data_IF_540669263784
#
_entry.id   IF_540669263784
#
_cell.length_a   1.000
_cell.length_b   1.000
_cell.length_c   1.000
_cell.angle_alpha   90.00
_cell.angle_beta   90.00
_cell.angle_gamma   90.00
#
_symmetry.space_group_name_H-M   'P 1'
#
loop_
_entity.id
_entity.type
_entity.pdbx_description
1 polymer ?
#
# COMPACT_ATOMS: atom_id res chain seq x y z
N UNK A 1 14.47 -14.41 -14.98
CA UNK A 1 14.29 -13.63 -14.98
C UNK A 1 14.26 -13.05 -15.12
N UNK A 2 13.93 -12.82 -15.02
CA UNK A 2 13.75 -11.96 -14.81
C UNK A 2 13.57 -11.22 -14.33
N UNK A 3 13.46 -11.14 -14.33
CA UNK A 3 13.28 -10.63 -14.49
C UNK A 3 12.76 -9.76 -14.22
N UNK A 4 13.01 -10.16 -13.56
CA UNK A 4 12.53 -9.37 -13.63
C UNK A 4 13.25 -8.82 -13.10
N UNK A 5 13.10 -8.83 -12.93
CA UNK A 5 13.89 -8.29 -13.11
C UNK A 5 13.06 -6.65 -12.75
N UNK A 6 13.89 -5.59 -13.10
CA UNK A 6 13.63 -4.18 -12.65
C UNK A 6 11.95 -3.94 -12.42
N UNK A 7 11.21 -4.56 -13.31
CA UNK A 7 9.67 -4.27 -13.35
C UNK A 7 9.21 -4.73 -11.96
N UNK A 8 9.65 -5.15 -11.81
CA UNK A 8 9.57 -5.86 -10.26
C UNK A 8 9.48 -4.69 -9.13
N UNK A 9 9.91 -3.43 -9.91
CA UNK A 9 10.15 -2.41 -8.66
C UNK A 9 8.68 -1.65 -8.64
N UNK A 10 7.97 -1.70 -9.57
CA UNK A 10 6.96 -0.39 -9.70
C UNK A 10 5.48 -1.00 -9.04
N UNK A 11 5.09 -0.47 -7.60
CA UNK A 11 4.03 -0.85 -7.69
C UNK A 11 2.99 -0.06 -8.03
N UNK A 12 1.99 -1.44 -8.50
CA UNK A 12 0.76 -0.74 -9.21
C UNK A 12 -0.03 0.73 -8.36
N UNK A 13 -0.37 1.52 -9.20
CA UNK A 13 -1.13 3.04 -8.65
C UNK A 13 -2.90 2.33 -9.20
N UNK A 14 -3.66 2.35 -8.34
CA UNK A 14 -4.95 1.88 -9.00
C UNK A 14 -5.76 3.04 -8.73
N UNK A 15 -7.04 3.14 -8.98
CA UNK A 15 -8.14 3.96 -8.96
C UNK A 15 -8.90 3.23 -8.35
N UNK A 16 -10.51 3.91 -7.95
CA UNK A 16 -11.57 3.59 -7.15
C UNK A 16 -12.10 2.09 -8.00
N UNK A 17 -12.64 1.93 -9.48
CA UNK A 17 -12.65 0.71 -9.79
C UNK A 17 -12.10 -0.42 -9.53
N UNK A 18 -10.73 -0.71 -9.56
CA UNK A 18 -9.54 -2.03 -8.72
C UNK A 18 -9.48 -1.57 -7.39
N UNK A 19 -9.81 -0.46 -6.69
CA UNK A 19 -9.84 -0.34 -5.37
C UNK A 19 -10.86 -1.45 -4.96
N UNK A 20 -12.44 -1.02 -5.50
CA UNK A 20 -13.49 -1.94 -5.61
C UNK A 20 -13.58 -3.10 -5.67
N UNK A 21 -12.80 -3.89 -6.78
CA UNK A 21 -12.52 -4.89 -6.77
C UNK A 21 -11.62 -5.71 -5.63
N UNK A 22 -10.45 -5.02 -5.42
CA UNK A 22 -9.71 -5.67 -4.68
C UNK A 22 -10.48 -5.91 -2.81
N UNK A 23 -11.49 -4.82 -2.86
CA UNK A 23 -12.06 -5.31 -1.33
C UNK A 23 -12.90 -6.19 -1.14
N UNK A 24 -13.41 -6.46 -2.64
CA UNK A 24 -14.08 -7.84 -3.02
C UNK A 24 -13.38 -9.41 -2.15
N UNK A 25 -12.00 -9.29 -2.14
CA UNK A 25 -10.94 -10.29 -2.50
C UNK A 25 -10.84 -10.89 -0.59
N UNK A 26 -10.83 -12.49 -0.42
CA UNK A 26 -10.17 -12.36 1.10
C UNK A 26 -9.10 -12.45 1.33
N UNK A 27 -8.23 -12.04 2.13
CA UNK A 27 -6.70 -11.59 2.57
C UNK A 27 -6.57 -10.39 3.01
N UNK A 28 -5.37 -10.18 2.84
CA UNK A 28 -4.72 -8.78 3.50
C UNK A 28 -4.27 -7.96 2.33
N UNK A 29 -4.86 -6.74 2.19
CA UNK A 29 -4.50 -5.62 0.76
C UNK A 29 -4.05 -4.13 1.82
N UNK A 30 -2.58 -3.98 1.81
CA UNK A 30 -1.96 -2.64 2.06
C UNK A 30 -2.17 -1.61 1.48
N UNK A 31 -2.96 -0.48 1.66
CA UNK A 31 -3.15 0.47 0.38
C UNK A 31 -2.18 1.54 0.85
N UNK A 32 -1.49 1.98 0.12
CA UNK A 32 -0.56 3.68 0.75
C UNK A 32 -1.27 4.30 -0.07
N UNK A 33 -1.55 5.45 0.45
CA UNK A 33 -2.24 7.09 0.48
C UNK A 33 -1.16 7.87 -0.20
N UNK A 34 -0.37 8.16 -1.52
CA UNK A 34 0.39 8.92 -1.39
C UNK A 34 0.15 10.24 -2.48
N UNK A 35 1.13 10.88 -2.44
CA UNK A 35 1.15 11.86 -3.45
C UNK A 35 2.78 12.08 -4.22
N UNK A 36 2.37 12.47 -5.58
CA UNK A 36 3.73 12.54 -6.29
C UNK A 36 4.46 13.78 -5.73
N UNK A 37 3.92 14.65 -5.10
CA UNK A 37 5.03 15.98 -4.27
C UNK A 37 5.60 15.81 -3.12
N UNK A 38 5.06 14.33 -2.54
CA UNK A 38 5.87 14.22 -0.99
C UNK A 38 6.94 13.16 -0.99
N UNK A 39 7.73 14.13 -0.56
CA UNK A 39 9.47 13.35 -0.32
C UNK A 39 9.57 11.88 0.49
N UNK A 40 8.80 12.12 1.78
CA UNK A 40 8.40 11.22 2.57
C UNK A 40 7.84 9.79 1.76
N UNK A 41 7.26 9.87 0.53
CA UNK A 41 6.11 9.16 -0.16
C UNK A 41 7.03 8.35 -1.25
N UNK A 42 8.29 9.31 -1.62
CA UNK A 42 9.14 8.78 -2.64
C UNK A 42 10.22 8.18 -1.74
N UNK A 43 10.27 8.15 -0.64
CA UNK A 43 11.26 7.35 0.37
C UNK A 43 10.51 5.81 0.77
N UNK A 44 9.35 5.56 0.80
CA UNK A 44 8.59 5.00 1.12
C UNK A 44 8.45 3.53 0.21
N UNK A 45 8.79 4.36 -1.07
CA UNK A 45 8.44 3.69 -2.30
C UNK A 45 9.05 2.27 -2.23
N UNK A 46 10.55 2.28 -2.12
CA UNK A 46 11.53 1.38 -2.55
C UNK A 46 10.92 -0.10 -1.15
N UNK A 47 10.86 0.63 -0.17
CA UNK A 47 10.16 -0.38 0.97
C UNK A 47 9.72 -0.69 0.69
N UNK A 48 8.35 -0.37 -0.02
CA UNK A 48 7.35 -1.09 -0.26
C UNK A 48 7.28 -2.09 -1.15
N UNK A 49 8.28 -1.63 -2.00
CA UNK A 49 8.49 -2.40 -3.02
C UNK A 49 9.03 -3.90 -2.68
N UNK A 50 10.12 -3.87 -1.87
CA UNK A 50 10.56 -4.77 -0.75
C UNK A 50 9.80 -5.20 -0.06
N UNK A 51 8.82 -5.15 0.68
CA UNK A 51 8.21 -5.56 1.58
C UNK A 51 7.20 -6.73 1.12
N UNK A 52 6.58 -6.10 -0.38
CA UNK A 52 5.84 -6.52 -1.44
C UNK A 52 6.38 -8.14 -1.72
N UNK A 53 7.52 -7.77 -1.81
CA UNK A 53 8.63 -9.24 -2.74
C UNK A 53 8.51 -10.05 -1.31
N UNK A 54 9.17 -9.57 -0.20
CA UNK A 54 9.32 -10.52 0.93
C UNK A 54 7.78 -11.38 1.65
N UNK A 55 6.15 -10.55 1.57
CA UNK A 55 5.32 -10.96 1.67
C UNK A 55 4.50 -11.16 0.69
N UNK A 56 5.20 -11.72 -0.52
CA UNK A 56 4.22 -12.00 -1.45
C UNK A 56 3.16 -13.60 -1.51
N UNK A 57 1.96 -13.22 -1.76
CA UNK A 57 1.04 -14.20 -1.64
C UNK A 57 0.52 -13.99 -0.24
N UNK A 58 0.91 -13.47 0.50
CA UNK A 58 0.52 -13.03 2.00
C UNK A 58 -0.15 -11.80 2.00
N UNK A 59 0.36 -10.82 1.22
CA UNK A 59 -0.23 -9.12 1.31
C UNK A 59 0.25 -8.54 0.26
N UNK A 60 -1.08 -8.39 -0.30
CA UNK A 60 -1.48 -7.59 -1.31
C UNK A 60 -0.69 -6.07 -1.41
N UNK A 61 -0.01 -5.35 -2.03
CA UNK A 61 0.59 -3.75 -1.69
C UNK A 61 0.50 -3.17 -2.92
N UNK A 62 -0.58 -1.94 -2.83
CA UNK A 62 -1.15 -1.07 -3.93
C UNK A 62 -0.93 0.14 -3.39
N UNK A 63 -0.74 1.39 -4.74
CA UNK A 63 -1.27 2.66 -3.90
C UNK A 63 -2.07 3.32 -4.16
N UNK A 64 -2.51 4.51 -3.93
CA UNK A 64 -3.57 5.60 -4.47
C UNK A 64 -3.22 6.60 -4.13
N UNK A 65 -3.09 7.30 -5.50
CA UNK A 65 -3.06 9.08 -5.25
C UNK A 65 -3.69 9.69 -4.61
N UNK A 66 -3.41 10.62 -3.73
CA UNK A 66 -4.37 11.35 -2.88
C UNK A 66 -4.91 12.59 -3.91
N UNK A 67 -4.41 12.40 -4.82
CA UNK A 67 -5.79 13.47 -5.83
C UNK A 67 -6.57 12.85 -6.96
N UNK A 68 -6.69 11.40 -6.40
CA UNK A 68 -8.27 10.45 -6.43
C UNK A 68 -8.86 10.46 -5.47
N UNK A 69 -9.19 12.16 -5.47
CA UNK A 69 -10.15 12.50 -4.43
C UNK A 69 -10.87 11.55 -4.20
N UNK A 70 -12.16 11.10 -4.60
CA UNK A 70 -13.38 10.15 -3.89
C UNK A 70 -12.51 9.30 -2.66
N UNK A 71 -11.43 8.64 -3.11
CA UNK A 71 -10.85 7.51 -2.53
C UNK A 71 -10.36 8.46 -1.35
N UNK A 72 -9.42 9.39 -1.15
CA UNK A 72 -8.69 9.78 -0.51
C UNK A 72 -9.75 10.22 0.74
N UNK A 73 -11.29 10.90 0.55
CA UNK A 73 -12.20 11.24 0.54
C UNK A 73 -12.68 10.52 1.89
N UNK A 74 -12.83 8.82 1.25
CA UNK A 74 -13.43 8.13 2.23
C UNK A 74 -12.91 7.83 2.96
N UNK A 75 -11.52 7.82 3.31
CA UNK A 75 -10.46 7.23 4.35
C UNK A 75 -10.10 8.38 5.26
N UNK A 76 -10.67 9.90 4.89
CA UNK A 76 -10.16 10.70 5.40
C UNK A 76 -8.54 10.95 5.96
N UNK A 77 -7.89 10.84 4.73
CA UNK A 77 -6.62 11.28 4.50
C UNK A 77 -6.30 12.18 4.26
N UNK A 78 -5.55 12.57 5.60
CA UNK A 78 -5.54 13.85 6.24
C UNK A 78 -3.89 14.36 5.91
N UNK A 79 -3.05 13.13 5.74
CA UNK A 79 -1.08 13.55 5.56
C UNK A 79 -1.10 12.46 4.46
N UNK A 80 0.20 12.55 4.18
CA UNK A 80 0.90 11.72 3.43
C UNK A 80 2.63 11.16 3.75
N UNK A 81 2.41 9.96 3.72
CA UNK A 81 2.02 8.77 3.49
C UNK A 81 1.10 8.21 4.43
N UNK A 82 -0.19 7.55 4.19
CA UNK A 82 -0.97 7.32 5.22
C UNK A 82 -0.82 5.67 4.41
N UNK A 83 -0.94 4.17 5.43
CA UNK A 83 -0.65 3.19 4.71
C UNK A 83 -2.81 2.69 4.96
N UNK A 84 -3.30 1.45 4.48
CA UNK A 84 -4.73 1.13 5.25
C UNK A 84 -4.18 -0.50 4.88
N UNK A 85 -4.34 -0.73 6.39
CA UNK A 85 -4.47 -2.28 5.52
C UNK A 85 -5.65 -2.66 5.97
N UNK A 86 -6.21 -3.46 5.18
CA UNK A 86 -7.70 -4.10 5.15
C UNK A 86 -7.50 -5.59 4.78
N UNK A 87 -8.48 -6.24 5.71
CA UNK A 87 -8.64 -7.94 5.41
C UNK A 87 -10.21 -8.17 5.16
N UNK A 88 -10.01 -8.80 4.33
CA UNK A 88 -11.44 -8.73 3.42
C UNK A 88 -12.24 -8.12 3.15
N UNK A 89 -12.00 -7.17 2.49
CA UNK A 89 -12.59 -5.58 2.24
C UNK A 89 -12.62 -4.46 3.89
N UNK A 90 -12.25 -4.79 5.14
CA UNK A 90 -12.69 -4.36 5.97
C UNK A 90 -11.49 -3.43 6.37
N UNK A 91 -11.04 -2.23 6.59
CA UNK A 91 -10.12 -2.00 7.27
C UNK A 91 -9.71 -1.87 8.41
N UNK A 92 -8.61 -2.34 8.95
CA UNK A 92 -8.22 -2.82 10.39
C UNK A 92 -7.07 -2.32 10.84
N UNK A 93 -6.35 -1.79 10.21
CA UNK A 93 -5.22 -0.45 10.57
C UNK A 93 -4.72 0.51 9.54
N UNK A 94 -4.24 1.91 10.09
CA UNK A 94 -3.87 2.94 9.44
C UNK A 94 -2.57 3.08 10.32
N UNK A 95 -1.56 3.60 9.07
CA UNK A 95 -0.33 3.87 10.03
C UNK A 95 -0.07 5.09 8.74
N UNK A 96 0.27 6.34 9.66
CA UNK A 96 0.88 7.16 9.32
C UNK A 96 2.26 7.64 9.19
N UNK A 97 2.77 8.01 8.23
CA UNK A 97 4.28 8.66 7.84
C UNK A 97 5.03 7.53 7.34
N UNK A 98 6.68 7.95 7.07
CA UNK A 98 7.58 6.49 6.59
C UNK A 98 7.38 5.62 7.74
N UNK A 99 7.80 4.27 7.35
CA UNK A 99 7.90 3.00 7.74
C UNK A 99 9.36 2.15 7.65
N UNK A 100 10.31 1.98 7.73
CA UNK A 100 11.05 1.36 7.52
C UNK A 100 11.28 0.03 7.27
N UNK A 101 11.61 -0.59 6.06
CA UNK A 101 11.20 -1.77 5.71
C UNK A 101 11.09 -2.91 6.87
N UNK A 102 12.25 -3.30 7.55
CA UNK A 102 12.14 -3.97 8.94
C UNK A 102 10.99 -4.12 10.08
N UNK A 103 10.23 -2.28 9.84
CA UNK A 103 9.13 -2.30 10.83
C UNK A 103 8.13 -2.37 10.22
N UNK A 104 8.12 -2.40 8.85
CA UNK A 104 6.89 -2.99 8.07
C UNK A 104 6.27 -3.78 8.29
N UNK A 105 7.41 -4.63 7.94
CA UNK A 105 7.56 -6.22 7.28
C UNK A 105 6.73 -6.87 9.03
N UNK A 106 7.17 -6.53 10.49
CA UNK A 106 7.40 -6.98 11.90
C UNK A 106 5.55 -6.61 11.70
N UNK A 107 5.26 -5.28 11.30
CA UNK A 107 3.84 -5.22 11.65
C UNK A 107 2.80 -5.87 10.84
N UNK A 108 3.14 -6.21 9.59
CA UNK A 108 1.92 -6.74 8.55
C UNK A 108 2.24 -8.22 9.65
N UNK A 109 3.29 -9.11 9.84
CA UNK A 109 3.06 -10.37 10.44
C UNK A 109 2.02 -10.37 11.21
N UNK A 110 2.61 -9.60 11.71
CA UNK A 110 1.38 -9.57 13.11
C UNK A 110 0.08 -10.19 12.45
N UNK A 111 -0.77 -9.85 11.41
CA UNK A 111 -2.13 -10.24 10.97
C UNK A 111 -2.06 -11.29 9.86
N UNK A 112 -0.76 -11.84 9.51
CA UNK A 112 -0.72 -12.97 8.31
C UNK A 112 -1.43 -14.24 9.54
#
# INVERSE_FOLDING_TARGET
>A
MAARKGVLNEMKIIHETEFNELMKKEGLVLVDFFATWCGPCKMLAPVLEETAQELQGKVEIVKVDVEDASLAANFRIMSVPTMILFRNGEAIQKISGFQPNPQLVSFLKQFI
#
